data_IF_532099707703
#
_entry.id   IF_532099707703
#
_cell.length_a   1.000
_cell.length_b   1.000
_cell.length_c   1.000
_cell.angle_alpha   90.00
_cell.angle_beta   90.00
_cell.angle_gamma   90.00
#
_symmetry.space_group_name_H-M   'P 1'
#
loop_
_entity.id
_entity.type
_entity.pdbx_description
1 polymer ?
#
# COMPACT_ATOMS: atom_id res chain seq x y z
N UNK A 1 10.93 -25.89 -2.39
CA UNK A 1 10.41 -25.05 -2.34
C UNK A 1 11.55 -23.64 -2.18
N UNK A 2 10.55 -22.83 -3.31
CA UNK A 2 11.51 -21.17 -3.88
C UNK A 2 12.39 -20.96 -2.43
N UNK A 3 12.35 -20.28 -1.68
CA UNK A 3 12.90 -19.91 0.03
C UNK A 3 13.97 -20.74 0.21
N UNK A 4 14.01 -22.10 -0.40
CA UNK A 4 15.06 -22.71 0.23
C UNK A 4 16.18 -22.72 -0.96
N UNK A 5 15.96 -22.74 -2.31
CA UNK A 5 16.67 -22.58 -3.59
C UNK A 5 17.35 -20.93 -3.34
N UNK A 6 16.84 -20.03 -2.93
CA UNK A 6 16.89 -18.65 -2.59
C UNK A 6 18.73 -18.63 -1.34
N UNK A 7 18.41 -19.73 -0.81
CA UNK A 7 19.41 -20.44 0.20
C UNK A 7 20.35 -21.03 -0.10
N UNK A 8 20.05 -22.11 -0.76
CA UNK A 8 21.04 -22.92 -1.10
C UNK A 8 21.86 -23.14 -2.42
N UNK A 9 21.36 -21.91 -3.25
CA UNK A 9 21.68 -21.90 -4.74
C UNK A 9 22.54 -20.36 -4.82
N UNK A 10 23.18 -19.74 -3.83
CA UNK A 10 23.64 -18.37 -4.02
C UNK A 10 24.65 -17.95 -5.20
N UNK A 11 24.35 -17.33 -6.05
CA UNK A 11 25.62 -17.23 -6.84
C UNK A 11 24.85 -18.27 -8.67
N UNK A 12 23.98 -18.81 -8.24
CA UNK A 12 23.80 -19.82 -9.24
C UNK A 12 22.43 -19.72 -9.91
N UNK A 13 20.88 -19.17 -9.27
CA UNK A 13 20.01 -18.94 -9.83
C UNK A 13 19.66 -17.36 -9.17
N UNK A 14 18.75 -16.53 -10.06
CA UNK A 14 18.32 -15.39 -9.71
C UNK A 14 17.27 -15.53 -8.05
N UNK A 15 17.63 -15.10 -7.17
CA UNK A 15 16.61 -15.31 -6.21
C UNK A 15 14.88 -14.52 -6.01
N UNK A 16 14.07 -15.61 -6.06
CA UNK A 16 12.30 -14.43 -6.15
C UNK A 16 12.22 -14.10 -5.11
N UNK A 17 11.84 -12.90 -4.97
CA UNK A 17 10.91 -12.60 -4.09
C UNK A 17 9.72 -12.33 -4.17
N UNK A 18 8.41 -11.87 -3.31
CA UNK A 18 7.17 -12.00 -3.62
C UNK A 18 6.57 -10.91 -2.63
N UNK A 19 5.93 -9.75 -3.14
CA UNK A 19 4.69 -8.52 -2.82
C UNK A 19 3.50 -9.10 -2.80
N UNK A 20 3.45 -9.79 -1.19
CA UNK A 20 1.81 -9.76 -0.85
C UNK A 20 0.90 -8.62 -0.31
N UNK A 21 -0.08 -8.30 -1.06
CA UNK A 21 -0.88 -6.70 -0.58
C UNK A 21 -2.60 -7.40 -0.26
N UNK A 22 -2.60 -6.82 0.77
CA UNK A 22 -3.95 -7.34 1.72
C UNK A 22 -4.61 -5.82 2.15
N UNK A 23 -6.10 -6.14 2.77
CA UNK A 23 -6.55 -4.53 2.75
C UNK A 23 -6.51 -4.60 4.66
N UNK A 24 -6.19 -5.59 5.35
CA UNK A 24 -6.14 -5.23 7.05
C UNK A 24 -5.03 -5.59 7.26
N UNK A 25 -4.30 -4.74 8.52
CA UNK A 25 -3.15 -4.56 9.30
C UNK A 25 -3.38 -5.76 9.92
N UNK A 26 -3.95 -7.07 10.53
CA UNK A 26 -4.36 -8.41 11.00
C UNK A 26 -4.21 -9.00 9.98
N UNK A 27 -4.57 -8.94 8.79
CA UNK A 27 -4.85 -9.93 7.33
C UNK A 27 -3.04 -9.97 7.12
N UNK A 28 -2.40 -8.51 6.97
CA UNK A 28 -1.03 -8.61 6.50
C UNK A 28 -0.22 -9.50 7.50
N UNK A 29 -0.58 -9.67 9.11
CA UNK A 29 0.64 -9.91 10.11
C UNK A 29 -0.61 -12.00 9.96
N UNK A 30 -1.15 -11.78 10.05
CA UNK A 30 -1.83 -13.36 10.17
C UNK A 30 -1.20 -13.67 8.36
N UNK A 31 -0.98 -13.78 7.37
CA UNK A 31 -0.54 -13.97 6.05
C UNK A 31 0.97 -14.21 6.38
N UNK A 32 1.48 -12.99 6.80
CA UNK A 32 3.15 -12.90 7.16
C UNK A 32 3.56 -14.59 8.32
N UNK A 33 2.55 -14.83 9.28
CA UNK A 33 3.11 -15.58 10.40
C UNK A 33 2.56 -17.08 9.23
N UNK A 34 1.73 -16.93 9.10
CA UNK A 34 1.26 -18.45 7.95
C UNK A 34 2.47 -18.80 7.09
N UNK A 35 3.20 -17.53 5.89
CA UNK A 35 4.17 -18.27 5.65
C UNK A 35 4.98 -18.62 6.06
N UNK A 36 5.72 -17.84 7.10
CA UNK A 36 6.56 -18.44 8.13
C UNK A 36 6.36 -19.73 8.52
N UNK A 37 5.10 -20.17 9.18
CA UNK A 37 4.76 -21.42 9.37
C UNK A 37 4.88 -22.57 8.35
N UNK A 38 4.43 -22.00 7.09
CA UNK A 38 4.45 -22.86 6.43
C UNK A 38 5.72 -23.37 5.76
N UNK A 39 6.64 -22.30 5.75
CA UNK A 39 7.92 -22.18 5.32
C UNK A 39 8.99 -23.05 6.55
N UNK A 40 8.50 -23.05 7.37
CA UNK A 40 9.49 -23.48 8.60
C UNK A 40 10.78 -22.42 8.83
N UNK A 41 10.57 -21.36 8.69
CA UNK A 41 11.29 -20.15 8.96
C UNK A 41 11.03 -18.68 8.74
N UNK A 42 11.57 -17.93 9.08
CA UNK A 42 11.27 -16.50 9.24
C UNK A 42 12.04 -15.92 7.95
N UNK A 43 10.91 -15.77 7.08
CA UNK A 43 11.37 -15.50 5.05
C UNK A 43 10.25 -14.29 4.95
N UNK A 44 8.86 -14.33 5.92
CA UNK A 44 7.85 -13.53 5.24
C UNK A 44 7.81 -11.98 7.02
N UNK A 45 7.65 -11.16 6.16
CA UNK A 45 7.20 -10.07 7.33
C UNK A 45 6.48 -8.98 6.59
N UNK A 46 5.26 -8.31 7.73
CA UNK A 46 3.91 -7.60 7.55
C UNK A 46 4.71 -6.45 7.90
N UNK A 47 4.47 -5.06 6.37
CA UNK A 47 4.93 -3.82 7.00
C UNK A 47 3.43 -3.32 6.92
N UNK A 48 3.25 -2.40 7.79
CA UNK A 48 2.18 -1.40 7.72
C UNK A 48 2.25 -0.41 8.93
N UNK A 49 1.19 0.42 8.70
CA UNK A 49 1.59 2.33 10.07
C UNK A 49 1.89 1.33 11.10
N UNK A 50 1.38 0.13 11.92
CA UNK A 50 1.40 -0.33 12.91
C UNK A 50 2.61 -1.25 13.37
N UNK A 51 3.21 -1.05 12.07
CA UNK A 51 4.31 -2.33 12.45
C UNK A 51 5.70 -1.70 13.07
N UNK A 52 6.37 -2.51 13.91
CA UNK A 52 7.34 -2.02 14.22
C UNK A 52 8.64 -2.22 13.61
N UNK A 53 8.60 -2.69 12.30
CA UNK A 53 9.91 -3.06 11.72
C UNK A 53 9.90 -1.70 10.46
N UNK A 54 11.60 -1.61 10.94
CA UNK A 54 11.89 -0.84 10.36
C UNK A 54 11.67 -0.65 8.49
N UNK A 55 11.88 0.67 7.63
CA UNK A 55 11.37 0.67 6.57
C UNK A 55 13.21 -0.03 5.56
N UNK A 56 13.79 -0.35 6.87
CA UNK A 56 15.56 -0.54 6.12
C UNK A 56 15.20 -2.03 5.99
N UNK A 57 14.64 -2.42 7.12
CA UNK A 57 14.35 -3.80 7.28
C UNK A 57 14.17 -5.24 6.34
N UNK A 58 12.79 -4.40 5.77
CA UNK A 58 11.82 -4.84 4.86
C UNK A 58 12.44 -5.42 3.55
N UNK A 59 13.76 -5.09 3.35
CA UNK A 59 14.93 -5.56 2.05
C UNK A 59 15.76 -7.31 2.55
N UNK A 60 15.44 -7.75 3.32
CA UNK A 60 16.35 -9.04 4.43
C UNK A 60 15.29 -9.64 4.20
N UNK A 61 13.85 -9.45 3.97
CA UNK A 61 12.58 -10.86 3.55
C UNK A 61 12.72 -11.36 2.12
N UNK A 62 12.50 -12.65 1.76
CA UNK A 62 12.10 -13.09 0.58
C UNK A 62 10.55 -12.39 -0.10
N UNK A 63 9.87 -12.35 1.13
CA UNK A 63 8.60 -12.49 1.35
C UNK A 63 8.24 -10.83 1.86
N UNK A 64 7.42 -9.90 1.44
CA UNK A 64 6.92 -8.57 2.43
C UNK A 64 5.43 -8.55 2.14
N UNK A 65 4.82 -8.68 2.65
CA UNK A 65 3.22 -8.30 3.05
C UNK A 65 2.76 -6.83 3.50
N UNK A 66 2.32 -5.99 2.73
CA UNK A 66 1.85 -4.77 2.86
C UNK A 66 0.20 -4.41 3.00
N UNK A 67 -0.15 -3.28 3.52
CA UNK A 67 -1.76 -2.99 3.24
C UNK A 67 -1.58 -2.74 2.17
N UNK A 68 -3.07 -2.68 1.55
CA UNK A 68 -3.49 -1.99 0.20
C UNK A 68 -3.48 -0.07 0.15
N UNK A 69 -3.35 0.00 1.16
CA UNK A 69 -3.12 1.83 1.23
C UNK A 69 -1.42 2.20 1.22
N UNK A 70 -0.66 1.05 1.65
CA UNK A 70 0.26 1.28 1.84
C UNK A 70 1.10 0.92 0.17
N UNK A 71 0.59 0.10 -0.27
CA UNK A 71 0.99 0.02 -2.29
C UNK A 71 0.74 0.97 -2.50
N UNK A 72 -0.72 1.58 -2.15
CA UNK A 72 -1.34 2.32 -3.62
C UNK A 72 -0.58 3.61 -3.09
N UNK A 73 0.02 4.02 -2.07
CA UNK A 73 0.77 5.66 -1.17
C UNK A 73 1.97 5.10 -2.08
N UNK A 74 2.66 3.87 -1.97
CA UNK A 74 3.95 3.58 -2.87
C UNK A 74 4.06 3.87 -4.90
N UNK A 75 2.71 3.34 -5.14
CA UNK A 75 2.83 3.49 -6.82
C UNK A 75 2.20 5.16 -6.90
N UNK A 76 1.46 5.73 -6.37
CA UNK A 76 1.30 7.01 -6.61
C UNK A 76 2.73 7.62 -7.31
N UNK A 77 3.35 6.73 -6.43
CA UNK A 77 5.13 7.75 -6.19
C UNK A 77 5.86 6.79 -7.01
N UNK A 78 5.27 6.17 -8.19
CA UNK A 78 5.69 5.12 -8.80
C UNK A 78 7.32 5.72 -9.40
N UNK A 79 8.24 4.85 -9.32
CA UNK A 79 9.63 5.24 -9.56
C UNK A 79 10.19 5.91 -8.69
N UNK A 80 9.70 6.21 -7.17
CA UNK A 80 10.24 6.49 -6.25
C UNK A 80 10.74 5.96 -5.08
N UNK A 81 11.52 6.69 -3.79
CA UNK A 81 11.97 5.49 -3.13
C UNK A 81 11.07 4.25 -2.12
N UNK A 82 9.70 5.50 -1.59
CA UNK A 82 8.84 4.11 -1.31
C UNK A 82 8.63 3.15 -2.54
N UNK A 83 8.60 2.99 -3.32
CA UNK A 83 8.36 1.91 -4.35
C UNK A 83 9.27 1.03 -4.29
N UNK A 84 10.36 1.78 -4.38
CA UNK A 84 11.42 1.34 -4.84
C UNK A 84 11.73 0.07 -3.77
N UNK A 85 11.87 0.39 -2.46
CA UNK A 85 11.40 -0.01 -1.05
C UNK A 85 10.44 -1.77 -0.74
N UNK A 86 9.13 -1.21 -1.38
CA UNK A 86 8.43 -2.46 -1.52
C UNK A 86 8.74 -3.60 -2.48
N UNK A 87 9.42 -3.27 -3.62
CA UNK A 87 9.92 -3.87 -5.17
C UNK A 87 11.37 -4.57 -4.72
N UNK A 88 12.49 -4.00 -4.14
CA UNK A 88 13.59 -3.81 -4.23
C UNK A 88 14.01 -5.15 -2.50
N UNK A 89 14.50 -5.76 -2.36
CA UNK A 89 15.38 -7.10 -1.72
C UNK A 89 16.47 -7.14 -1.57
N UNK A 90 16.89 -7.85 -0.87
CA UNK A 90 18.62 -8.19 -0.80
C UNK A 90 18.83 -9.28 -2.35
N UNK A 91 17.82 -9.76 -2.83
CA UNK A 91 17.99 -11.15 -3.85
C UNK A 91 17.54 -9.65 -5.13
N UNK A 92 17.29 -8.76 -4.95
CA UNK A 92 17.10 -8.12 -6.39
C UNK A 92 16.00 -7.47 -6.47
N UNK A 93 14.82 -7.53 -7.48
CA UNK A 93 13.30 -7.08 -7.67
C UNK A 93 12.57 -8.40 -7.10
N UNK A 94 11.65 -8.22 -6.32
CA UNK A 94 10.45 -9.13 -6.36
C UNK A 94 9.98 -9.34 -7.71
N UNK A 95 9.66 -10.28 -7.91
CA UNK A 95 9.25 -10.81 -9.29
C UNK A 95 8.07 -10.85 -9.87
N UNK A 96 7.27 -11.28 -8.45
CA UNK A 96 5.61 -11.45 -8.37
C UNK A 96 5.41 -11.02 -6.94
N UNK A 97 4.03 -10.13 -7.50
CA UNK A 97 2.95 -9.22 -6.98
C UNK A 97 2.23 -10.04 -6.82
N UNK A 98 1.37 -10.58 -5.62
CA UNK A 98 -0.01 -10.67 -5.25
C UNK A 98 -1.10 -9.71 -4.50
N UNK A 99 -1.75 -9.22 -4.93
CA UNK A 99 -2.50 -8.41 -4.59
C UNK A 99 -4.34 -9.03 -4.36
N UNK A 100 -4.42 -9.50 -2.81
CA UNK A 100 -5.72 -10.17 -2.29
C UNK A 100 -6.72 -8.90 -2.19
N UNK A 101 -7.76 -9.32 -2.99
CA UNK A 101 -8.95 -8.31 -2.83
C UNK A 101 -8.90 -6.90 -4.32
N UNK A 102 -8.33 -7.30 -5.24
CA UNK A 102 -8.14 -6.35 -6.53
C UNK A 102 -9.60 -5.99 -6.82
N UNK A 103 -10.54 -6.42 -6.27
CA UNK A 103 -12.20 -5.98 -7.08
C UNK A 103 -12.47 -5.15 -5.58
N UNK A 104 -12.60 -4.86 -4.59
CA UNK A 104 -12.71 -4.05 -3.36
C UNK A 104 -12.10 -2.56 -3.42
N UNK A 105 -11.57 -2.37 -4.27
CA UNK A 105 -11.23 -1.17 -4.85
C UNK A 105 -12.22 -0.58 -5.74
N UNK A 106 -12.85 -0.98 -6.22
CA UNK A 106 -14.17 -0.48 -6.66
C UNK A 106 -14.91 0.63 -6.56
N UNK A 107 -15.29 0.85 -5.02
CA UNK A 107 -15.79 2.11 -4.50
C UNK A 107 -14.48 2.90 -3.70
N UNK A 108 -14.37 3.84 -4.19
CA UNK A 108 -13.85 5.39 -4.26
C UNK A 108 -14.15 5.84 -2.53
N UNK A 109 -14.05 5.42 -1.69
CA UNK A 109 -14.53 6.53 -0.09
C UNK A 109 -13.95 7.66 -0.31
N UNK A 110 -14.54 8.72 -0.46
CA UNK A 110 -14.10 10.05 -0.62
C UNK A 110 -14.74 11.09 0.46
N UNK A 111 -13.70 11.66 1.46
CA UNK A 111 -14.03 12.03 2.33
C UNK A 111 -13.62 13.14 2.74
N UNK A 112 -14.92 14.06 2.63
CA UNK A 112 -14.81 15.69 2.97
C UNK A 112 -14.94 16.24 4.02
N UNK A 113 -13.96 17.18 4.35
CA UNK A 113 -14.06 17.63 5.97
C UNK A 113 -14.57 18.93 6.30
N UNK A 114 -15.07 19.76 6.87
CA UNK A 114 -15.73 20.59 7.08
C UNK A 114 -14.44 21.67 6.74
N UNK A 115 -13.17 21.95 6.85
CA UNK A 115 -11.98 22.72 6.35
C UNK A 115 -12.17 22.54 5.15
N UNK A 116 -12.14 21.61 4.25
CA UNK A 116 -12.65 21.47 2.91
C UNK A 116 -13.56 22.35 2.22
N UNK A 117 -15.01 22.30 2.78
CA UNK A 117 -16.00 22.60 2.27
C UNK A 117 -15.99 23.90 2.97
N UNK A 118 -15.33 24.71 3.75
CA UNK A 118 -15.14 26.28 3.93
C UNK A 118 -13.87 27.19 2.97
N UNK A 119 -12.96 26.11 2.58
CA UNK A 119 -11.63 26.35 1.38
C UNK A 119 -12.58 26.69 -0.11
N UNK A 120 -13.41 25.59 -0.26
CA UNK A 120 -13.83 25.80 -1.47
C UNK A 120 -15.32 26.63 -1.53
N UNK A 121 -15.89 26.99 -0.39
CA UNK A 121 -16.94 28.38 -0.62
C UNK A 121 -16.05 29.72 -1.10
N UNK A 122 -14.83 29.76 0.05
CA UNK A 122 -13.91 30.68 0.05
C UNK A 122 -13.28 30.43 -1.85
N UNK A 123 -12.73 29.90 -2.39
CA UNK A 123 -12.71 29.93 -3.47
C UNK A 123 -13.92 30.24 -4.64
N UNK A 124 -15.09 29.90 -4.24
CA UNK A 124 -16.02 30.41 -5.74
C UNK A 124 -16.47 32.25 -6.37
N UNK A 125 -15.75 32.02 -6.88
CA UNK A 125 -15.56 33.36 -7.91
C UNK A 125 -17.51 34.16 -7.54
N UNK A 126 -17.34 35.25 -7.07
CA UNK A 126 -18.71 36.01 -7.39
C UNK A 126 -19.77 36.01 -8.44
N UNK A 127 -19.05 35.68 -9.50
CA UNK A 127 -19.76 35.55 -11.06
C UNK A 127 -20.52 34.23 -11.24
N UNK A 128 -19.78 33.21 -10.13
CA UNK A 128 -20.18 31.81 -10.49
C UNK A 128 -21.17 31.84 -9.03
N UNK A 129 -20.98 31.78 -8.36
CA UNK A 129 -21.84 32.00 -7.24
C UNK A 129 -23.11 32.85 -7.86
N UNK A 130 -23.14 33.45 -8.15
CA UNK A 130 -24.29 34.45 -9.20
C UNK A 130 -25.07 33.72 -9.84
N UNK A 131 -23.94 33.19 -10.95
CA UNK A 131 -25.07 31.83 -11.70
C UNK A 131 -25.37 30.76 -11.07
N UNK A 132 -25.01 30.09 -10.21
CA UNK A 132 -25.64 28.70 -9.82
C UNK A 132 -25.70 29.21 -8.47
N UNK A 133 -26.79 29.63 -7.66
CA UNK A 133 -27.09 29.62 -6.07
C UNK A 133 -27.66 28.45 -5.77
N UNK A 134 -28.37 28.25 -6.57
CA UNK A 134 -28.40 26.31 -5.49
C UNK A 134 -27.73 25.40 -5.87
N UNK A 135 -26.42 25.51 -6.14
CA UNK A 135 -25.14 24.78 -6.26
C UNK A 135 -24.18 24.94 -4.83
N UNK A 136 -23.84 26.48 -4.69
CA UNK A 136 -23.43 26.77 -3.78
C UNK A 136 -24.38 26.26 -2.26
N UNK A 137 -25.96 26.76 -2.64
CA UNK A 137 -26.52 26.44 -1.44
C UNK A 137 -26.43 25.19 -0.90
N UNK A 138 -26.38 24.16 -1.65
CA UNK A 138 -26.00 22.62 -1.61
C UNK A 138 -24.52 22.58 -0.58
N UNK A 139 -23.97 23.19 -1.07
CA UNK A 139 -22.27 22.84 -0.43
C UNK A 139 -22.38 23.50 0.71
N UNK A 140 -23.55 25.00 1.14
CA UNK A 140 -23.36 25.19 2.53
C UNK A 140 -24.30 24.88 3.46
N UNK A 141 -25.09 24.37 3.00
CA UNK A 141 -25.86 23.17 3.73
C UNK A 141 -25.36 21.70 4.05
N UNK A 142 -24.14 21.43 3.76
CA UNK A 142 -23.55 20.70 4.42
C UNK A 142 -22.00 20.85 5.32
N UNK A 143 -22.12 22.10 5.70
CA UNK A 143 -21.24 22.80 6.45
C UNK A 143 -21.72 22.68 7.86
#
# INVERSE_FOLDING_TARGET
MQAKRNRDEQGKLKPVGVLLVTRLIKQANDLAAQVNMMAGAELAVAHHSSSGTDANDIGHFDVLVVTHQAFINAAESLGGASWSRLVNWQGGQRLLTIVDEALANVVEETKVTLENLQFVLGCVPFDVAKAYPDQVRVIEALK
#
